data_IF_509060977930
#
_entry.id   IF_509060977930
#
_cell.length_a   1.000
_cell.length_b   1.000
_cell.length_c   1.000
_cell.angle_alpha   90.00
_cell.angle_beta   90.00
_cell.angle_gamma   90.00
#
_symmetry.space_group_name_H-M   'P 1'
#
loop_
_entity.id
_entity.type
_entity.pdbx_description
1 polymer ?
#
# COMPACT_ATOMS: atom_id res chain seq x y z
N UNK A 1 9.66 -22.63 -10.01
CA UNK A 1 9.65 -21.13 -9.68
C UNK A 1 7.89 -21.03 -9.01
N UNK A 2 7.20 -21.34 -8.01
CA UNK A 2 6.47 -20.88 -7.39
C UNK A 2 6.21 -19.81 -7.04
N UNK A 3 4.95 -18.77 -7.14
CA UNK A 3 5.23 -17.26 -5.86
C UNK A 3 4.21 -17.59 -4.86
N UNK A 4 4.17 -17.51 -3.64
CA UNK A 4 3.45 -18.09 -2.78
C UNK A 4 3.13 -16.45 -2.47
N UNK A 5 1.98 -15.71 -2.58
CA UNK A 5 1.23 -14.84 -2.49
C UNK A 5 0.48 -14.68 -1.05
N UNK A 6 1.31 -13.70 -0.05
CA UNK A 6 0.65 -13.45 1.53
C UNK A 6 0.19 -12.31 1.51
N UNK A 7 -0.48 -11.39 2.51
CA UNK A 7 -0.65 -9.82 2.86
C UNK A 7 0.49 -9.89 4.07
N UNK A 8 0.69 -8.79 4.54
CA UNK A 8 1.49 -8.08 5.31
C UNK A 8 0.87 -8.54 6.94
N UNK A 9 -0.56 -8.20 7.18
CA UNK A 9 -1.20 -9.27 8.22
C UNK A 9 -0.75 -11.02 8.37
N UNK A 10 -0.65 -11.75 7.19
CA UNK A 10 -0.28 -12.92 7.45
C UNK A 10 1.19 -13.04 7.88
N UNK A 11 2.12 -12.57 7.39
CA UNK A 11 3.78 -12.13 7.83
C UNK A 11 4.08 -10.86 8.23
N UNK A 12 3.89 -10.56 9.73
CA UNK A 12 4.22 -9.01 9.77
C UNK A 12 5.71 -8.76 10.07
N UNK A 13 6.43 -10.11 10.48
CA UNK A 13 7.71 -10.20 10.36
C UNK A 13 8.40 -9.30 9.02
N UNK A 14 7.89 -9.94 7.84
CA UNK A 14 8.66 -9.11 6.38
C UNK A 14 7.67 -7.90 6.46
N UNK A 15 8.01 -6.68 7.53
CA UNK A 15 7.41 -5.36 7.00
C UNK A 15 8.71 -4.45 6.94
N UNK A 16 9.47 -5.33 7.41
CA UNK A 16 11.38 -4.36 7.55
C UNK A 16 11.83 -5.14 5.98
N UNK A 17 11.82 -5.76 5.87
CA UNK A 17 11.90 -6.22 4.46
C UNK A 17 11.16 -5.93 3.21
N UNK A 18 9.74 -5.93 3.31
CA UNK A 18 8.91 -4.80 2.40
C UNK A 18 9.47 -3.63 2.37
N UNK A 19 10.01 -2.48 3.51
CA UNK A 19 10.73 -1.09 2.90
C UNK A 19 11.55 -1.42 2.37
N UNK A 20 12.68 -2.17 2.90
CA UNK A 20 14.08 -2.51 1.97
C UNK A 20 14.34 -3.01 0.94
N UNK A 21 12.83 -3.29 0.22
CA UNK A 21 13.09 -3.43 -1.27
C UNK A 21 13.49 -2.51 -1.86
N UNK A 22 14.23 -2.50 -3.46
CA UNK A 22 14.14 -1.35 -4.25
C UNK A 22 12.78 -1.03 -4.39
N UNK A 23 13.44 0.25 -4.50
CA UNK A 23 11.84 0.90 -5.32
C UNK A 23 12.04 0.92 -6.48
N UNK A 24 10.66 0.85 -7.26
CA UNK A 24 10.72 1.46 -8.75
C UNK A 24 10.20 3.24 -9.07
N UNK A 25 9.68 3.40 -8.29
CA UNK A 25 9.42 4.93 -8.19
C UNK A 25 10.02 5.72 -8.50
N UNK A 26 9.74 6.76 -9.51
CA UNK A 26 10.57 8.01 -9.73
C UNK A 26 10.84 8.89 -8.65
N UNK A 27 11.84 9.84 -8.42
CA UNK A 27 12.23 10.45 -7.90
C UNK A 27 11.12 11.24 -6.96
N UNK A 28 10.43 11.86 -8.13
CA UNK A 28 9.29 12.84 -7.64
C UNK A 28 8.17 12.49 -7.46
N UNK A 29 7.72 11.20 -7.19
CA UNK A 29 6.69 10.54 -6.52
C UNK A 29 7.16 10.52 -5.18
N UNK A 30 8.24 10.63 -4.80
CA UNK A 30 8.94 10.85 -3.27
C UNK A 30 9.01 12.39 -3.01
N UNK A 31 8.34 13.03 -3.22
CA UNK A 31 8.39 14.68 -2.93
C UNK A 31 6.41 15.09 -2.33
N UNK A 32 6.04 14.37 -2.48
CA UNK A 32 4.61 14.59 -2.36
C UNK A 32 4.40 14.34 -0.55
N UNK A 33 4.29 15.56 0.05
CA UNK A 33 4.41 16.03 2.02
C UNK A 33 3.18 14.71 2.56
N UNK A 34 1.89 14.96 2.20
CA UNK A 34 1.20 14.23 2.84
C UNK A 34 1.04 12.71 1.80
N UNK A 35 1.58 12.27 0.91
CA UNK A 35 1.51 11.03 0.64
C UNK A 35 3.21 10.40 1.19
N UNK A 36 3.81 11.09 1.84
CA UNK A 36 5.23 10.77 2.41
C UNK A 36 4.69 10.08 4.03
N UNK A 37 3.82 11.02 4.74
CA UNK A 37 3.09 10.25 5.96
C UNK A 37 2.08 9.35 5.89
N UNK A 38 1.33 9.43 5.05
CA UNK A 38 0.12 8.62 4.97
C UNK A 38 0.83 7.27 4.45
N UNK A 39 1.46 7.29 3.12
CA UNK A 39 2.05 5.90 2.38
C UNK A 39 3.23 5.15 3.84
N UNK A 40 3.75 6.02 4.58
CA UNK A 40 4.27 5.05 5.29
C UNK A 40 3.54 4.53 6.60
N UNK A 41 2.49 4.52 6.78
CA UNK A 41 1.45 3.71 7.40
C UNK A 41 0.54 3.00 7.08
N UNK A 42 0.14 2.81 5.66
CA UNK A 42 -0.01 1.75 5.11
C UNK A 42 -0.24 0.29 5.49
N UNK A 43 1.54 0.12 6.63
CA UNK A 43 2.02 -1.25 6.66
C UNK A 43 1.28 -1.39 7.93
N UNK A 44 0.81 -0.33 8.85
CA UNK A 44 0.26 -0.34 10.38
C UNK A 44 -1.21 -0.19 9.91
N UNK A 45 -1.70 0.24 9.34
CA UNK A 45 -3.21 1.08 9.30
C UNK A 45 -3.76 0.12 7.88
N UNK A 46 -3.01 -0.69 6.68
CA UNK A 46 -3.98 -1.66 6.14
C UNK A 46 -2.89 -2.99 5.72
N UNK A 47 -2.83 -3.75 6.78
CA UNK A 47 -1.71 -5.05 6.67
C UNK A 47 -2.45 -6.20 5.28
N UNK A 48 -3.55 -5.63 5.55
CA UNK A 48 -4.02 -7.25 4.85
C UNK A 48 -4.16 -6.86 3.76
N UNK A 49 -3.76 -5.73 3.17
CA UNK A 49 -3.98 -5.15 1.85
C UNK A 49 -2.47 -4.52 1.35
N UNK A 50 -1.88 -5.06 1.91
CA UNK A 50 -0.22 -4.99 1.82
C UNK A 50 0.72 -6.61 1.24
N UNK A 51 -0.14 -6.75 -0.10
CA UNK A 51 0.33 -7.62 -0.91
C UNK A 51 2.17 -7.94 -0.96
N UNK A 52 2.46 -9.26 -0.20
CA UNK A 52 4.25 -10.01 -0.58
C UNK A 52 4.00 -11.19 -1.56
N UNK A 53 5.05 -11.03 -2.20
CA UNK A 53 5.29 -12.02 -3.39
C UNK A 53 6.67 -12.94 -3.23
N UNK A 54 6.34 -14.24 -2.38
CA UNK A 54 7.17 -14.96 -2.33
C UNK A 54 7.89 -15.83 -3.21
N UNK A 55 9.60 -16.53 -3.07
CA UNK A 55 9.65 -17.40 -3.68
C UNK A 55 9.57 -18.94 -3.10
N UNK A 56 9.98 -20.25 -3.66
CA UNK A 56 9.99 -21.16 -3.44
C UNK A 56 11.01 -21.49 -2.29
N UNK A 57 12.02 -20.46 -1.51
CA UNK A 57 12.95 -20.06 -0.51
C UNK A 57 12.09 -19.69 0.28
N UNK A 58 10.99 -18.79 -0.16
CA UNK A 58 10.65 -17.46 1.17
C UNK A 58 11.02 -16.52 0.99
N UNK A 59 12.18 -15.97 0.34
CA UNK A 59 12.55 -14.92 -0.13
C UNK A 59 11.39 -14.22 -0.77
N UNK A 60 11.51 -12.42 -0.28
CA UNK A 60 10.80 -11.28 -1.12
C UNK A 60 11.10 -11.20 -2.22
N UNK A 61 10.32 -11.87 -2.89
CA UNK A 61 10.65 -11.29 -4.50
C UNK A 61 9.82 -9.73 -5.26
N UNK A 62 8.98 -9.70 -4.66
CA UNK A 62 7.52 -8.86 -4.73
C UNK A 62 7.10 -7.92 -4.22
N UNK A 63 6.10 -7.19 -4.09
CA UNK A 63 5.20 -6.29 -3.26
C UNK A 63 4.46 -5.86 -3.91
N UNK A 64 3.42 -5.44 -3.79
CA UNK A 64 1.85 -4.54 -3.80
C UNK A 64 1.66 -3.99 -2.83
N UNK A 65 1.28 -2.44 -2.52
CA UNK A 65 1.00 -1.92 -1.68
C UNK A 65 -0.37 -1.11 -1.99
N UNK A 66 -1.63 -1.57 -1.22
CA UNK A 66 -2.92 -1.01 -2.20
C UNK A 66 -3.13 -0.30 -0.16
N UNK A 67 -4.48 0.57 -0.86
CA UNK A 67 -5.35 0.94 0.26
C UNK A 67 -7.09 0.39 -0.10
N UNK A 68 -7.90 0.38 0.71
CA UNK A 68 -9.69 0.31 0.38
C UNK A 68 -9.65 2.12 0.31
N UNK A 69 -10.90 2.59 -0.42
CA UNK A 69 -10.97 3.52 -0.46
C UNK A 69 -12.69 3.90 -0.66
N UNK A 70 -13.53 4.20 -0.11
CA UNK A 70 -14.96 4.38 -0.72
C UNK A 70 -15.27 5.38 -2.05
N UNK A 71 -15.75 4.63 -3.11
CA UNK A 71 -16.03 5.38 -4.55
C UNK A 71 -17.39 4.36 -4.78
N UNK A 72 -18.09 5.38 -5.54
CA UNK A 72 -19.36 5.31 -5.93
C UNK A 72 -19.32 4.56 -7.19
N UNK A 73 -18.15 3.99 -7.94
CA UNK A 73 -18.03 3.92 -8.65
C UNK A 73 -17.70 4.49 -10.66
N UNK A 74 -18.17 6.13 -9.87
CA UNK A 74 -18.39 7.01 -11.24
C UNK A 74 -17.03 7.72 -10.77
N UNK A 75 -16.40 8.47 -12.30
CA UNK A 75 -15.02 9.48 -12.54
C UNK A 75 -15.49 10.48 -11.84
N UNK A 76 -15.93 10.95 -11.67
CA UNK A 76 -16.51 12.53 -10.96
C UNK A 76 -16.24 12.34 -9.72
N UNK A 77 -16.55 10.94 -8.78
CA UNK A 77 -16.41 11.25 -7.44
C UNK A 77 -14.95 10.71 -7.10
N UNK A 78 -13.70 10.63 -8.01
CA UNK A 78 -12.41 10.17 -8.00
C UNK A 78 -11.74 11.20 -7.57
N UNK A 79 -10.66 11.49 -6.23
CA UNK A 79 -10.31 12.37 -5.87
C UNK A 79 -9.56 13.14 -7.14
N UNK A 80 -9.61 14.52 -7.11
CA UNK A 80 -8.83 15.62 -8.04
C UNK A 80 -7.17 15.31 -8.10
N UNK A 81 -6.69 15.08 -6.21
CA UNK A 81 -5.71 15.11 -6.10
C UNK A 81 -4.88 14.19 -6.52
N UNK A 82 -5.76 12.78 -7.44
CA UNK A 82 -4.98 11.70 -7.62
C UNK A 82 -4.58 10.92 -6.05
N UNK A 83 -3.79 10.31 -6.50
CA UNK A 83 -2.93 9.37 -5.31
C UNK A 83 -2.96 9.62 -4.33
N UNK A 84 -2.54 10.62 -3.67
CA UNK A 84 -2.72 11.55 -2.30
C UNK A 84 -3.78 11.55 -2.25
N UNK A 85 -4.94 11.89 -2.83
CA UNK A 85 -6.64 12.39 -2.63
C UNK A 85 -6.81 10.56 -2.12
N UNK A 86 -6.85 9.56 -3.33
CA UNK A 86 -6.97 8.10 -2.63
C UNK A 86 -5.96 7.86 -0.93
N UNK A 87 -4.79 8.21 -0.88
CA UNK A 87 -4.62 8.13 0.34
C UNK A 87 -5.14 8.78 1.45
N UNK A 88 -5.66 9.97 1.46
CA UNK A 88 -6.16 10.87 2.19
C UNK A 88 -7.45 10.51 2.73
N UNK A 89 -8.31 10.17 1.49
CA UNK A 89 -9.49 10.06 1.55
C UNK A 89 -9.83 8.14 2.36
N UNK A 90 -9.24 7.41 1.82
CA UNK A 90 -8.70 6.00 2.36
C UNK A 90 -8.65 5.94 3.92
N UNK A 91 -7.29 6.44 4.41
CA UNK A 91 -7.37 7.41 6.20
C UNK A 91 -8.23 7.88 6.42
N UNK A 92 -9.09 8.52 6.02
CA UNK A 92 -10.59 8.67 6.78
C UNK A 92 -11.18 7.78 6.87
N UNK A 93 -12.01 7.28 5.93
CA UNK A 93 -12.85 6.19 5.79
C UNK A 93 -12.32 4.72 6.55
N UNK A 94 -11.22 4.98 6.82
CA UNK A 94 -10.48 3.83 7.86
C UNK A 94 -10.98 4.40 9.33
N UNK A 95 -10.68 5.39 9.65
CA UNK A 95 -10.88 6.36 10.66
C UNK A 95 -12.31 5.80 10.98
N UNK A 96 -13.37 6.14 10.30
CA UNK A 96 -14.99 6.28 10.27
C UNK A 96 -15.34 4.92 10.51
N UNK A 97 -14.27 3.49 9.97
CA UNK A 97 -14.86 2.53 9.65
C UNK A 97 -15.75 2.37 8.80
N UNK A 98 -15.81 2.50 7.96
CA UNK A 98 -16.74 2.63 6.26
C UNK A 98 -15.64 1.78 5.40
#
# INVERSE_FOLDING_TARGET
MTLEVVSLAERPDLTAAMWSMPSSWPRFMLQDLVAEVLYRRIAVDFPEYQLLALDDGGELVGRVNTIPFVWTGQDDDLPDLGWDGVLQRGSRDRERGE
#
